data_IF_766519896625
#
_entry.id   IF_766519896625
#
_cell.length_a   1.000
_cell.length_b   1.000
_cell.length_c   1.000
_cell.angle_alpha   90.00
_cell.angle_beta   90.00
_cell.angle_gamma   90.00
#
_symmetry.space_group_name_H-M   'P 1'
#
loop_
_entity.id
_entity.type
_entity.pdbx_description
1 polymer ?
#
# COMPACT_ATOMS: atom_id res chain seq x y z
N UNK A 1 7.98 4.60 21.13
CA UNK A 1 7.01 4.20 19.96
C UNK A 1 7.50 3.48 19.24
N UNK A 2 7.78 2.66 18.49
CA UNK A 2 8.20 2.03 17.42
C UNK A 2 7.45 2.06 16.43
N UNK A 3 7.45 2.72 15.24
CA UNK A 3 6.78 2.75 13.85
C UNK A 3 7.63 2.22 12.74
N UNK A 4 6.31 1.26 11.56
CA UNK A 4 7.00 0.70 10.61
C UNK A 4 6.37 1.10 9.42
N UNK A 5 6.97 1.19 8.01
CA UNK A 5 6.26 1.71 7.03
C UNK A 5 5.85 0.07 6.43
N UNK A 6 4.53 0.50 5.92
CA UNK A 6 4.03 -0.70 4.87
C UNK A 6 3.65 -0.60 3.68
N UNK A 7 4.56 -0.39 2.34
CA UNK A 7 4.58 -0.40 1.13
C UNK A 7 4.26 -1.78 0.43
N UNK A 8 2.52 -1.06 -0.29
CA UNK A 8 1.69 -2.22 -0.64
C UNK A 8 1.22 -1.98 -1.92
N UNK A 9 1.72 -3.00 -2.58
CA UNK A 9 1.58 -3.17 -3.78
C UNK A 9 1.50 -2.74 -5.03
N UNK A 10 2.87 -1.56 -4.80
CA UNK A 10 3.51 -0.99 -6.41
C UNK A 10 4.16 -1.71 -6.99
N UNK A 11 3.15 -2.47 -7.55
CA UNK A 11 3.86 -3.41 -8.83
C UNK A 11 3.52 -2.99 -10.12
N UNK A 12 3.91 -3.69 -11.28
CA UNK A 12 4.31 -3.01 -12.65
C UNK A 12 2.92 -3.03 -13.29
N UNK A 13 2.07 -3.91 -13.26
CA UNK A 13 0.66 -4.12 -13.43
C UNK A 13 0.09 -2.93 -13.58
N UNK A 14 -0.14 -2.23 -12.12
CA UNK A 14 -0.74 -1.21 -12.06
C UNK A 14 -0.02 0.33 -12.48
N UNK A 15 0.70 -0.06 -13.32
CA UNK A 15 1.63 1.02 -14.13
C UNK A 15 1.44 1.27 -16.13
N UNK A 16 1.83 2.79 -16.48
CA UNK A 16 1.47 2.67 -18.07
C UNK A 16 2.24 1.06 -18.88
N UNK A 17 1.33 0.60 -19.71
CA UNK A 17 1.01 -0.80 -20.57
C UNK A 17 0.83 -2.29 -19.44
N UNK A 18 0.78 -1.95 -18.06
CA UNK A 18 -0.03 -3.05 -17.19
C UNK A 18 -1.11 -3.43 -17.37
N UNK A 19 -1.31 -4.99 -16.97
CA UNK A 19 -2.47 -4.99 -17.07
C UNK A 19 -3.96 -4.83 -16.21
N UNK A 20 -3.58 -4.03 -15.35
CA UNK A 20 -4.44 -3.05 -14.60
C UNK A 20 -4.23 -1.97 -13.69
N UNK A 21 -3.94 -0.97 -15.21
CA UNK A 21 -3.08 0.42 -14.88
C UNK A 21 -3.87 0.89 -14.01
N UNK A 22 -3.67 1.85 -13.45
CA UNK A 22 -4.23 2.75 -12.74
C UNK A 22 -3.86 3.99 -12.92
N UNK A 23 -5.26 5.15 -12.38
CA UNK A 23 -5.04 6.70 -12.77
C UNK A 23 -3.98 7.30 -11.46
N UNK A 24 -3.01 7.66 -12.38
CA UNK A 24 -1.86 8.34 -11.88
C UNK A 24 -0.86 7.79 -10.86
N UNK A 25 -0.48 6.47 -11.70
CA UNK A 25 0.18 5.58 -10.20
C UNK A 25 1.77 6.58 -10.57
N UNK A 26 2.26 6.69 -11.43
CA UNK A 26 3.63 7.28 -11.07
C UNK A 26 3.86 8.56 -10.08
N UNK A 27 2.54 9.28 -10.05
CA UNK A 27 2.76 10.47 -8.95
C UNK A 27 2.69 9.86 -7.41
N UNK A 28 1.70 8.72 -6.97
CA UNK A 28 1.61 8.18 -6.45
C UNK A 28 3.09 7.59 -5.81
N UNK A 29 3.32 6.76 -6.40
CA UNK A 29 4.76 5.94 -6.37
C UNK A 29 6.33 6.76 -6.06
N UNK A 30 5.58 8.02 -6.94
CA UNK A 30 7.13 8.67 -6.51
C UNK A 30 6.83 10.00 -4.99
N UNK A 31 5.80 10.05 -4.26
CA UNK A 31 5.54 10.32 -3.23
C UNK A 31 5.74 9.06 -2.16
N UNK A 32 5.64 7.81 -2.30
CA UNK A 32 6.07 6.34 -1.88
C UNK A 32 7.24 6.46 -1.51
N UNK A 33 7.85 6.80 -2.61
CA UNK A 33 9.82 7.13 -2.74
C UNK A 33 9.91 7.75 -1.70
N UNK A 34 9.56 9.17 -1.40
CA UNK A 34 9.96 9.53 -0.50
C UNK A 34 9.81 9.84 0.84
N UNK A 35 8.81 8.75 0.98
CA UNK A 35 8.48 8.35 2.45
C UNK A 35 9.22 7.16 2.71
N UNK A 36 9.17 6.38 1.93
CA UNK A 36 10.41 4.99 1.75
C UNK A 36 11.93 5.83 2.06
N UNK A 37 12.56 6.59 1.37
CA UNK A 37 13.63 6.90 1.79
C UNK A 37 13.76 7.71 3.18
N UNK A 38 13.01 8.56 3.65
CA UNK A 38 12.91 9.05 4.74
C UNK A 38 12.93 7.91 6.22
N UNK A 39 12.33 6.88 6.23
CA UNK A 39 12.61 5.54 6.59
C UNK A 39 13.51 4.91 6.42
N UNK A 40 14.31 5.12 4.89
CA UNK A 40 15.61 4.71 4.98
C UNK A 40 16.92 5.40 5.92
N UNK A 41 16.31 6.87 5.81
CA UNK A 41 17.24 7.45 6.94
C UNK A 41 17.36 7.62 8.44
N UNK A 42 16.01 7.63 8.98
CA UNK A 42 15.36 7.36 10.18
C UNK A 42 14.81 6.11 10.71
N UNK A 43 14.97 5.00 10.00
CA UNK A 43 14.03 3.82 10.86
C UNK A 43 14.02 2.91 9.87
N UNK A 44 15.67 2.27 9.42
CA UNK A 44 15.69 1.31 7.84
C UNK A 44 15.70 0.25 8.01
N UNK A 45 15.52 -0.51 9.35
CA UNK A 45 14.94 -1.65 9.49
C UNK A 45 13.23 -2.20 9.92
N UNK A 46 12.72 -1.36 9.64
CA UNK A 46 11.29 -1.38 9.80
C UNK A 46 10.23 -0.68 8.32
N UNK A 47 11.34 -0.87 7.42
CA UNK A 47 9.99 -0.81 5.77
C UNK A 47 10.00 -2.56 5.60
N UNK A 48 8.41 -2.49 5.53
CA UNK A 48 8.54 -3.77 4.91
C UNK A 48 7.23 -3.52 3.49
N UNK A 49 8.02 -4.21 2.52
CA UNK A 49 7.39 -4.22 1.22
C UNK A 49 6.28 -5.13 1.09
N UNK A 50 5.16 -5.33 0.56
CA UNK A 50 4.23 -6.02 0.73
C UNK A 50 4.09 -6.25 -1.36
N UNK A 51 4.31 -7.69 -1.65
CA UNK A 51 4.27 -7.88 -3.00
C UNK A 51 2.83 -8.82 -2.93
N UNK A 52 1.56 -8.51 -3.80
CA UNK A 52 0.60 -9.04 -4.25
C UNK A 52 0.98 -10.79 -5.77
N UNK A 53 0.99 -11.38 -5.05
CA UNK A 53 0.62 -12.21 -6.31
C UNK A 53 -0.76 -13.26 -6.17
N UNK A 54 -0.85 -13.40 -7.59
CA UNK A 54 -2.44 -14.05 -7.62
C UNK A 54 -2.06 -15.00 -7.61
N UNK A 55 -3.07 -15.93 -7.09
CA UNK A 55 -3.46 -17.28 -6.44
C UNK A 55 -4.43 -18.22 -7.49
N UNK A 56 -5.19 -16.85 -8.73
CA UNK A 56 -6.14 -17.48 -8.98
C UNK A 56 -5.35 -16.25 -10.34
N UNK A 57 -5.40 -17.27 -11.65
CA UNK A 57 -4.68 -16.83 -12.62
C UNK A 57 -6.37 -16.14 -13.67
N UNK A 58 -7.36 -16.46 -13.29
CA UNK A 58 -7.97 -15.75 -13.62
C UNK A 58 -8.28 -14.41 -13.59
N UNK A 59 -7.53 -13.96 -12.57
CA UNK A 59 -7.43 -12.26 -12.44
C UNK A 59 -6.67 -11.76 -13.09
N UNK A 60 -6.15 -12.44 -14.19
CA UNK A 60 -5.28 -11.36 -15.32
C UNK A 60 -4.15 -10.64 -14.85
N UNK A 61 -3.86 -10.37 -13.88
CA UNK A 61 -2.94 -9.48 -13.58
C UNK A 61 -2.07 -9.85 -11.70
N UNK A 62 -0.79 -8.95 -12.43
CA UNK A 62 0.11 -9.88 -10.65
C UNK A 62 0.64 -11.22 -10.96
N UNK A 63 0.07 -12.04 -12.19
CA UNK A 63 0.43 -13.62 -12.28
C UNK A 63 2.19 -14.11 -11.67
N UNK A 64 2.06 -14.83 -11.27
CA UNK A 64 3.40 -15.54 -10.56
C UNK A 64 4.14 -15.86 -12.14
N UNK A 65 5.75 -15.29 -11.51
CA UNK A 65 6.68 -15.31 -12.34
C UNK A 65 6.78 -14.52 -14.05
N UNK A 66 5.52 -13.04 -13.83
CA UNK A 66 5.57 -12.30 -14.82
C UNK A 66 5.85 -10.53 -14.25
N UNK A 67 6.75 -10.07 -15.41
CA UNK A 67 7.00 -9.18 -15.45
C UNK A 67 6.41 -7.46 -14.51
N UNK A 68 4.95 -8.14 -14.44
CA UNK A 68 3.98 -7.41 -14.38
C UNK A 68 3.79 -7.23 -12.64
N UNK A 69 3.93 -8.58 -12.17
CA UNK A 69 4.24 -8.36 -10.74
C UNK A 69 5.22 -8.48 -9.51
N UNK A 70 5.76 -8.19 -10.88
CA UNK A 70 7.50 -7.48 -9.81
C UNK A 70 7.17 -5.60 -9.16
N UNK A 71 7.69 -5.52 -8.39
CA UNK A 71 7.49 -4.42 -8.01
C UNK A 71 8.17 -3.18 -8.64
N UNK A 72 7.45 -2.21 -9.03
CA UNK A 72 7.93 -1.24 -9.49
C UNK A 72 8.86 -0.52 -8.91
N UNK A 73 10.10 0.05 -10.20
CA UNK A 73 11.61 0.71 -10.42
C UNK A 73 11.51 1.43 -9.28
N UNK A 74 10.76 2.36 -9.08
CA UNK A 74 10.37 3.56 -8.47
C UNK A 74 10.69 3.34 -6.90
N UNK A 75 9.92 2.09 -5.98
CA UNK A 75 9.98 1.39 -5.01
C UNK A 75 10.79 0.44 -4.70
N UNK A 76 11.84 0.16 -5.12
CA UNK A 76 12.30 -1.05 -5.05
C UNK A 76 13.23 -1.45 -3.67
N UNK A 77 13.25 -2.74 -3.11
CA UNK A 77 13.49 -2.96 -2.02
C UNK A 77 14.78 -3.26 -1.80
N UNK A 78 15.47 -2.49 -0.78
CA UNK A 78 16.66 -3.10 -0.59
C UNK A 78 16.87 -3.98 0.31
N UNK A 79 18.27 -4.90 -0.04
CA UNK A 79 18.21 -6.00 0.46
C UNK A 79 18.08 -6.69 1.65
N UNK A 80 17.83 -5.81 2.71
CA UNK A 80 18.32 -5.66 4.11
C UNK A 80 16.56 -5.32 4.44
N UNK A 81 15.93 -4.64 4.21
CA UNK A 81 14.21 -4.47 3.65
C UNK A 81 13.61 -5.76 4.04
N UNK A 82 12.26 -5.88 4.60
CA UNK A 82 11.50 -6.73 4.69
C UNK A 82 10.58 -7.42 3.53
N UNK A 83 10.33 -8.34 3.21
CA UNK A 83 9.88 -8.88 2.11
C UNK A 83 7.89 -9.79 3.02
N UNK A 84 7.09 -9.34 2.42
CA UNK A 84 6.13 -10.09 2.56
C UNK A 84 5.54 -10.30 1.07
N UNK A 85 5.17 -11.06 1.11
CA UNK A 85 4.11 -12.30 -0.49
C UNK A 85 2.64 -12.58 0.19
N UNK A 86 1.72 -11.49 -0.42
CA UNK A 86 0.48 -11.63 -0.29
C UNK A 86 -0.63 -12.50 -1.48
N UNK A 87 -1.51 -12.96 -0.75
CA UNK A 87 -2.59 -13.55 -1.90
C UNK A 87 -4.24 -12.79 -1.96
N UNK A 88 -4.06 -12.05 -0.86
CA UNK A 88 -5.48 -11.53 -1.08
C UNK A 88 -5.69 -9.38 -0.85
N UNK A 89 -6.71 -9.22 -0.23
CA UNK A 89 -6.77 -7.60 -0.26
C UNK A 89 -5.68 -7.28 0.99
N UNK A 90 -6.40 -7.86 2.05
CA UNK A 90 -5.80 -7.54 3.28
C UNK A 90 -4.71 -8.01 3.67
N UNK A 91 -3.30 -7.03 3.69
CA UNK A 91 -1.82 -7.64 4.39
C UNK A 91 -1.70 -8.55 4.98
N UNK A 92 -2.65 -9.01 6.10
CA UNK A 92 -2.35 -9.43 7.42
C UNK A 92 -2.85 -10.86 6.95
N UNK A 93 -3.58 -11.00 6.38
CA UNK A 93 -4.41 -12.42 5.97
C UNK A 93 -3.32 -13.56 5.48
N UNK A 94 -3.27 -14.41 6.36
CA UNK A 94 -2.21 -15.43 5.87
C UNK A 94 -0.96 -15.19 5.47
N UNK A 95 -0.54 -13.93 6.07
CA UNK A 95 0.86 -13.65 6.01
C UNK A 95 1.41 -13.58 7.47
N UNK A 96 3.01 -13.51 7.13
CA UNK A 96 4.12 -13.32 8.27
C UNK A 96 4.15 -11.77 8.78
N UNK A 97 3.05 -11.06 8.30
CA UNK A 97 3.54 -9.45 8.45
C UNK A 97 3.07 -9.02 9.70
N UNK A 98 2.31 -9.51 10.37
CA UNK A 98 1.68 -9.57 11.99
C UNK A 98 2.83 -9.98 12.95
N UNK A 99 3.60 -10.99 12.47
CA UNK A 99 4.50 -11.70 13.77
C UNK A 99 5.56 -10.96 13.30
N UNK A 100 6.10 -10.48 12.27
CA UNK A 100 7.16 -9.80 12.51
C UNK A 100 6.88 -8.05 12.82
N UNK A 101 5.90 -7.37 12.44
CA UNK A 101 6.04 -6.60 13.32
C UNK A 101 5.61 -6.72 14.59
N UNK A 102 4.96 -7.59 15.42
CA UNK A 102 5.06 -7.62 16.91
C UNK A 102 6.39 -7.55 17.22
N UNK A 103 7.59 -8.81 16.57
CA UNK A 103 8.76 -8.81 16.79
C UNK A 103 9.54 -7.91 16.94
N UNK A 104 9.16 -6.49 15.92
CA UNK A 104 10.21 -5.77 16.18
C UNK A 104 9.49 -4.65 17.38
N UNK A 105 8.32 -5.03 18.51
CA UNK A 105 8.22 -4.34 18.76
C UNK A 105 7.33 -3.00 18.21
N UNK A 106 6.66 -3.33 17.01
CA UNK A 106 5.81 -2.36 16.16
C UNK A 106 4.95 -1.95 17.07
N UNK A 107 4.42 -0.60 17.24
CA UNK A 107 2.92 -0.35 17.92
C UNK A 107 2.69 0.89 16.76
N UNK A 108 2.93 1.50 16.02
CA UNK A 108 2.66 2.47 15.11
C UNK A 108 2.68 1.72 13.48
N UNK A 109 1.46 1.94 12.27
CA UNK A 109 2.11 1.41 11.23
C UNK A 109 1.92 2.85 10.21
N UNK A 110 2.50 3.08 9.82
CA UNK A 110 2.70 4.33 8.13
C UNK A 110 2.15 3.31 7.01
N UNK A 111 1.19 3.27 6.07
CA UNK A 111 0.44 2.92 4.96
C UNK A 111 0.85 3.71 3.78
N UNK A 112 1.68 3.18 2.81
CA UNK A 112 1.22 3.95 1.14
C UNK A 112 1.07 2.65 0.24
N UNK A 113 0.93 3.02 -1.13
CA UNK A 113 0.50 2.22 -1.77
C UNK A 113 -0.95 1.85 -2.61
N UNK A 114 -0.96 0.54 -3.84
CA UNK A 114 -2.33 0.93 -4.35
C UNK A 114 -2.87 -0.54 -3.95
N UNK A 115 -4.15 -0.70 -4.34
CA UNK A 115 -5.18 0.45 -4.39
C UNK A 115 -6.41 0.76 -3.55
N UNK A 116 -6.30 2.02 -3.57
CA UNK A 116 -6.65 3.10 -2.23
C UNK A 116 -8.28 2.07 -2.03
N UNK A 117 -8.92 2.12 -2.60
CA UNK A 117 -10.10 1.12 -2.58
C UNK A 117 -10.31 -0.75 -2.40
N UNK A 118 -9.05 -1.19 -1.97
CA UNK A 118 -8.89 -2.09 -1.87
C UNK A 118 -7.78 -2.71 -0.77
N UNK A 119 -6.61 -2.49 -1.52
CA UNK A 119 -5.62 -3.63 -0.50
C UNK A 119 -4.99 -2.63 0.26
N UNK A 120 -5.37 -1.57 0.14
CA UNK A 120 -5.28 0.06 1.04
C UNK A 120 -6.39 -0.01 2.05
N UNK A 121 -7.62 0.32 1.72
CA UNK A 121 -9.01 -0.38 2.66
C UNK A 121 -8.71 -1.28 3.81
N UNK A 122 -8.47 -2.47 2.71
CA UNK A 122 -8.69 -3.73 3.93
C UNK A 122 -7.42 -4.10 4.93
N UNK A 123 -6.15 -3.29 4.34
CA UNK A 123 -4.68 -3.77 5.30
C UNK A 123 -5.08 -2.34 6.16
N UNK A 124 -4.94 -1.20 6.25
CA UNK A 124 -5.74 -0.02 7.33
C UNK A 124 -6.57 -0.53 8.42
N UNK A 125 -7.82 -0.89 7.76
CA UNK A 125 -8.86 -1.83 8.68
C UNK A 125 -8.65 -2.82 9.61
N UNK A 126 -7.79 -3.80 9.00
CA UNK A 126 -7.08 -4.97 9.90
C UNK A 126 -6.49 -4.36 10.51
N UNK A 127 -5.48 -3.32 10.54
CA UNK A 127 -4.24 -3.26 11.13
C UNK A 127 -4.67 -2.00 12.42
N UNK A 128 -6.32 -1.52 12.40
CA UNK A 128 -6.55 -0.65 13.63
C UNK A 128 -7.47 -2.09 14.36
N UNK A 129 -7.65 -3.02 13.78
CA UNK A 129 -8.22 -4.15 14.52
C UNK A 129 -7.28 -4.90 14.95
N UNK A 130 -5.90 -5.11 14.68
CA UNK A 130 -4.82 -5.38 15.14
C UNK A 130 -4.54 -4.93 16.30
N UNK A 131 -4.82 -3.61 16.99
CA UNK A 131 -4.39 -2.54 18.00
C UNK A 131 -3.64 -1.58 16.96
N UNK A 132 -2.41 -1.64 15.90
CA UNK A 132 -1.82 -0.59 15.72
C UNK A 132 -2.65 1.29 15.55
N UNK A 133 -1.56 1.75 16.06
CA UNK A 133 -2.34 2.80 15.40
C UNK A 133 -1.64 3.22 14.12
N UNK A 134 -3.05 4.28 13.37
CA UNK A 134 -2.44 3.70 11.53
C UNK A 134 -2.09 4.97 11.07
N UNK A 135 -1.23 5.29 10.58
CA UNK A 135 -1.44 6.64 9.79
C UNK A 135 -1.43 6.29 7.83
N UNK A 136 -2.12 6.94 7.25
CA UNK A 136 -2.42 6.66 5.60
C UNK A 136 -1.85 7.95 5.26
N UNK A 137 -0.55 8.10 4.32
CA UNK A 137 -0.66 8.81 3.80
C UNK A 137 -1.37 8.40 1.87
N UNK A 138 -2.26 9.78 2.41
CA UNK A 138 -3.38 9.53 0.88
C UNK A 138 -2.68 9.90 -0.56
N UNK A 139 -1.81 10.99 -0.17
CA UNK A 139 -1.24 11.38 -2.20
C UNK A 139 -0.03 9.86 -2.45
N UNK A 140 0.15 9.23 -1.66
CA UNK A 140 0.88 8.04 -2.18
C UNK A 140 0.07 6.70 -2.28
N UNK A 141 -0.96 7.12 -2.58
CA UNK A 141 -2.06 6.20 -3.04
C UNK A 141 -2.53 6.44 -3.89
N UNK A 142 -3.12 5.47 -4.79
CA UNK A 142 -3.57 5.35 -6.43
C UNK A 142 -4.54 4.18 -6.43
N UNK A 143 -5.35 4.96 -7.75
CA UNK A 143 -7.27 3.66 -7.27
C UNK A 143 -7.04 3.89 -8.74
N UNK A 144 -8.25 3.50 -9.29
CA UNK A 144 -8.94 3.31 -10.76
C UNK A 144 -10.56 3.81 -10.96
N UNK A 145 -10.50 3.83 -11.62
CA UNK A 145 -12.48 4.54 -11.84
C UNK A 145 -13.23 2.60 -11.95
N UNK A 146 -14.37 2.73 -10.69
CA UNK A 146 -15.01 1.85 -10.80
C UNK A 146 -16.46 2.10 -11.53
N UNK A 147 -17.20 1.08 -11.55
CA UNK A 147 -18.42 0.63 -12.36
C UNK A 147 -19.62 -0.26 -11.28
N UNK A 148 -20.75 -0.13 -11.61
CA UNK A 148 -21.47 -0.99 -11.16
C UNK A 148 -22.61 -0.46 -11.27
N UNK A 149 -23.32 -1.78 -12.37
CA UNK A 149 -24.26 -2.06 -13.64
C UNK A 149 -24.30 -0.57 -14.01
N UNK A 150 -24.94 0.49 -14.57
CA UNK A 150 -25.08 1.34 -15.23
C UNK A 150 -24.09 2.81 -14.91
N UNK A 151 -23.74 2.80 -13.70
CA UNK A 151 -22.80 3.86 -12.90
C UNK A 151 -21.65 3.71 -13.14
N UNK A 152 -20.97 4.63 -13.06
CA UNK A 152 -19.22 4.91 -12.85
C UNK A 152 -19.10 5.50 -12.45
N UNK A 153 -17.88 5.32 -11.61
CA UNK A 153 -17.54 6.46 -10.13
C UNK A 153 -15.89 6.51 -10.59
N UNK A 154 -16.08 7.71 -11.21
CA UNK A 154 -14.37 8.00 -11.46
C UNK A 154 -13.33 7.78 -10.41
N UNK A 155 -12.07 7.50 -10.69
CA UNK A 155 -10.81 7.51 -9.68
C UNK A 155 -10.45 7.95 -8.81
N UNK A 156 -10.69 9.39 -8.74
CA UNK A 156 -10.69 10.61 -8.14
C UNK A 156 -11.85 10.55 -6.54
N UNK A 157 -13.54 10.18 -7.05
CA UNK A 157 -14.14 10.23 -6.16
C UNK A 157 -14.34 8.76 -5.41
N UNK A 158 -13.52 7.98 -6.15
CA UNK A 158 -13.20 6.65 -5.25
C UNK A 158 -12.51 6.55 -4.54
N UNK A 159 -11.23 7.22 -4.94
CA UNK A 159 -10.56 7.55 -3.71
C UNK A 159 -10.86 8.47 -2.56
N UNK A 160 -11.35 9.23 -2.61
CA UNK A 160 -11.70 10.27 -1.96
C UNK A 160 -12.76 9.67 -0.99
N UNK A 161 -13.80 9.09 -1.28
CA UNK A 161 -14.73 8.11 -0.76
C UNK A 161 -14.17 7.19 0.20
N UNK A 162 -13.08 6.67 -0.04
CA UNK A 162 -12.00 5.66 0.55
C UNK A 162 -11.47 6.26 1.81
N UNK A 163 -10.67 7.20 1.53
CA UNK A 163 -10.01 8.15 2.39
C UNK A 163 -10.58 8.93 3.43
N UNK A 164 -11.73 9.26 3.10
CA UNK A 164 -12.62 10.00 4.14
C UNK A 164 -13.34 9.08 4.80
N UNK A 165 -13.83 8.24 4.47
CA UNK A 165 -14.37 6.47 5.35
C UNK A 165 -13.08 6.02 6.20
N UNK A 166 -11.76 6.11 6.08
CA UNK A 166 -10.93 5.80 7.18
C UNK A 166 -10.15 7.27 7.44
N UNK A 167 -9.96 7.81 7.31
CA UNK A 167 -9.85 9.21 8.44
C UNK A 167 -10.71 9.55 9.82
N UNK A 168 -9.80 9.54 10.56
CA UNK A 168 -10.42 9.75 12.01
C UNK A 168 -10.71 8.75 12.69
N UNK A 169 -11.56 7.70 12.00
CA UNK A 169 -12.07 6.75 12.29
C UNK A 169 -10.79 4.80 12.59
N UNK A 170 -10.25 4.52 11.66
CA UNK A 170 -9.51 4.24 11.05
C UNK A 170 -7.79 4.35 11.28
N UNK A 171 -7.28 5.62 10.55
CA UNK A 171 -6.38 6.70 10.22
C UNK A 171 -6.12 7.93 10.52
N UNK A 172 -5.05 8.12 10.71
CA UNK A 172 -4.76 9.41 10.83
C UNK A 172 -4.25 9.62 9.30
N UNK A 173 -4.95 10.35 8.33
CA UNK A 173 -4.80 10.52 7.16
C UNK A 173 -4.10 11.81 7.03
N UNK A 174 -2.71 11.86 5.77
CA UNK A 174 -2.11 13.37 6.05
C UNK A 174 -1.32 13.27 4.47
N UNK A 175 -1.09 13.72 4.20
CA UNK A 175 0.10 13.65 2.88
C UNK A 175 1.49 13.66 2.97
N UNK A 176 2.07 12.99 2.20
CA UNK A 176 3.29 13.10 2.31
C UNK A 176 4.16 14.30 2.55
N UNK A 177 3.81 15.42 1.97
CA UNK A 177 4.23 17.00 2.37
C UNK A 177 3.99 17.05 4.05
N UNK A 178 2.73 16.87 4.02
CA UNK A 178 3.09 17.14 5.85
C UNK A 178 3.80 16.01 6.63
N UNK A 179 3.84 14.51 6.30
CA UNK A 179 4.67 13.37 6.93
C UNK A 179 6.15 14.25 6.86
N UNK A 180 6.67 15.07 6.21
CA UNK A 180 8.22 14.87 5.77
C UNK A 180 8.66 16.25 6.40
N UNK A 181 7.88 17.52 6.86
CA UNK A 181 7.85 18.05 7.73
C UNK A 181 8.67 17.82 9.06
N UNK A 182 7.50 16.32 9.68
CA UNK A 182 8.12 16.24 11.03
C UNK A 182 9.21 15.42 11.22
#
# INVERSE_FOLDING_TARGET
MSTALIVIDIQNDYFPNGKMELVNPDKAAANAAKVIEWFRQNNKDNIFHVQHIASDPALGFFLPDTEGSEIHETVLPLEHENMITKHFPNSFLKTDLESKLREKGITKVIVVGMMTHLCIDATVRAAVDLGYETTLIEDACATMELSYQDKVVPAEQVHYAFVSALNGMYANVISSGDFLKK
#
